data_IF_135671793756
#
_entry.id   IF_135671793756
#
_cell.length_a   1.000
_cell.length_b   1.000
_cell.length_c   1.000
_cell.angle_alpha   90.00
_cell.angle_beta   90.00
_cell.angle_gamma   90.00
#
_symmetry.space_group_name_H-M   'P 1'
#
loop_
_entity.id
_entity.type
_entity.pdbx_description
1 polymer ?
#
# COMPACT_ATOMS: atom_id res chain seq x y z
N UNK A 1 -11.80 -6.93 -17.05
CA UNK A 1 -10.77 -7.77 -17.18
C UNK A 1 -9.61 -6.90 -16.31
N UNK A 2 -10.60 -6.26 -15.20
CA UNK A 2 -9.12 -5.24 -14.03
C UNK A 2 -9.43 -5.68 -12.78
N UNK A 3 -9.81 -6.74 -12.57
CA UNK A 3 -10.01 -7.05 -10.68
C UNK A 3 -8.28 -7.77 -10.67
N UNK A 4 -8.25 -7.89 -11.41
CA UNK A 4 -6.57 -9.08 -11.43
C UNK A 4 -5.62 -8.87 -11.14
N UNK A 5 -5.15 -7.15 -11.64
CA UNK A 5 -4.06 -6.61 -11.41
C UNK A 5 -3.56 -5.78 -9.83
N UNK A 6 -4.89 -5.04 -9.44
CA UNK A 6 -5.30 -4.92 -8.17
C UNK A 6 -4.99 -6.08 -6.98
N UNK A 7 -5.32 -7.19 -7.13
CA UNK A 7 -5.30 -8.00 -5.95
C UNK A 7 -3.80 -8.50 -6.35
N UNK A 8 -3.31 -8.65 -7.70
CA UNK A 8 -1.93 -8.90 -7.62
C UNK A 8 -0.65 -8.27 -6.67
N UNK A 9 -1.11 -6.78 -6.53
CA UNK A 9 -0.27 -5.66 -5.61
C UNK A 9 -0.39 -5.76 -4.61
N UNK A 10 -1.51 -5.83 -4.45
CA UNK A 10 -2.39 -6.30 -2.62
C UNK A 10 -1.68 -7.49 -2.77
N UNK A 11 -1.32 -8.57 -3.04
CA UNK A 11 -0.77 -10.19 -2.69
C UNK A 11 0.90 -9.78 -2.41
N UNK A 12 1.29 -9.13 -3.20
CA UNK A 12 2.76 -8.63 -3.10
C UNK A 12 3.13 -7.69 -2.12
N UNK A 13 2.16 -6.68 -1.76
CA UNK A 13 2.69 -5.65 -0.59
C UNK A 13 2.08 -6.77 0.55
N UNK A 14 1.28 -7.54 1.05
CA UNK A 14 0.54 -8.17 1.50
C UNK A 14 1.93 -9.12 2.41
N UNK A 15 2.42 -9.76 1.46
CA UNK A 15 3.46 -10.94 1.68
C UNK A 15 4.33 -10.45 1.89
N UNK A 16 5.27 -9.51 1.39
CA UNK A 16 6.38 -8.29 1.66
C UNK A 16 6.11 -8.22 2.94
N UNK A 17 5.13 -7.24 3.57
CA UNK A 17 5.38 -6.09 4.63
C UNK A 17 5.49 -7.68 6.06
N UNK A 18 4.31 -8.44 5.83
CA UNK A 18 4.02 -9.69 6.34
C UNK A 18 4.83 -10.55 7.21
N UNK A 19 6.60 -10.16 6.50
CA UNK A 19 7.31 -10.57 7.17
C UNK A 19 8.11 -10.42 8.22
N UNK A 20 7.68 -9.04 8.26
CA UNK A 20 8.34 -8.39 9.21
C UNK A 20 7.49 -7.19 10.32
N UNK A 21 6.41 -7.44 9.99
CA UNK A 21 5.30 -6.96 10.92
C UNK A 21 3.51 -7.22 10.59
N UNK A 22 2.93 -6.91 11.64
CA UNK A 22 1.19 -7.07 11.64
C UNK A 22 0.83 -6.44 10.42
N UNK A 23 -0.03 -7.36 9.90
CA UNK A 23 -1.17 -6.68 8.98
C UNK A 23 -2.25 -6.92 8.85
N UNK A 24 -3.39 -6.39 9.00
CA UNK A 24 -4.91 -6.16 9.10
C UNK A 24 -5.65 -5.82 7.68
N UNK A 25 -6.61 -6.07 7.58
CA UNK A 25 -7.20 -5.22 6.53
C UNK A 25 -8.36 -3.92 7.22
N UNK A 26 -8.63 -2.99 6.78
CA UNK A 26 -9.02 -1.82 7.60
C UNK A 26 -10.27 -1.40 6.33
N UNK A 27 -11.55 -1.13 7.31
CA UNK A 27 -12.24 -0.19 6.42
C UNK A 27 -11.97 1.01 5.54
N UNK A 28 -10.92 1.97 6.12
CA UNK A 28 -10.42 3.30 5.75
C UNK A 28 -8.94 2.97 4.71
N UNK A 29 -9.05 2.16 4.03
CA UNK A 29 -7.69 1.72 3.14
C UNK A 29 -7.77 0.32 3.43
N UNK A 30 -6.34 -0.47 2.55
CA UNK A 30 -6.43 -2.24 2.16
C UNK A 30 -5.67 -2.84 3.26
N UNK A 31 -5.07 -1.63 3.80
CA UNK A 31 -3.77 -2.75 4.94
C UNK A 31 -4.00 -1.64 6.34
N UNK A 32 -3.62 -2.45 7.50
CA UNK A 32 -3.48 -1.37 8.56
C UNK A 32 -2.19 -2.37 9.14
N UNK A 33 -0.79 -1.66 9.28
CA UNK A 33 0.48 -1.93 9.46
C UNK A 33 0.58 -1.81 11.31
N UNK A 34 0.80 -2.53 11.87
CA UNK A 34 1.25 -2.91 13.60
C UNK A 34 -0.01 -1.91 13.89
N UNK A 35 -1.27 -1.90 13.59
CA UNK A 35 -2.51 -1.36 14.40
C UNK A 35 -2.56 0.47 14.07
N UNK A 36 -1.46 0.79 13.39
CA UNK A 36 -1.36 2.41 13.28
C UNK A 36 -0.99 3.36 11.84
N UNK A 37 -0.26 2.12 11.37
CA UNK A 37 -0.19 2.72 9.88
C UNK A 37 -1.10 2.38 8.59
N UNK A 38 -1.78 3.19 8.15
CA UNK A 38 -2.93 2.61 6.92
C UNK A 38 -2.22 2.75 5.35
N UNK A 39 -2.07 1.99 4.97
CA UNK A 39 -1.74 1.94 3.28
C UNK A 39 -3.02 1.25 2.54
N UNK A 40 -2.83 1.80 1.69
CA UNK A 40 -3.69 2.08 0.28
C UNK A 40 -2.72 1.49 -0.77
N UNK A 41 -3.31 0.43 -1.48
CA UNK A 41 -2.23 0.09 -2.75
C UNK A 41 -3.20 0.12 -4.00
N UNK A 42 -2.31 0.30 -5.18
CA UNK A 42 -3.01 0.57 -6.17
C UNK A 42 -1.48 1.43 -7.20
N UNK A 43 -2.21 1.22 -8.50
CA UNK A 43 -1.56 2.19 -9.73
C UNK A 43 -1.18 3.50 -9.56
N UNK A 44 -0.76 3.93 -10.43
CA UNK A 44 0.19 4.99 -10.74
C UNK A 44 -0.49 6.43 -10.68
N UNK A 45 -1.93 6.20 -10.74
CA UNK A 45 -2.89 6.94 -10.22
C UNK A 45 -3.62 7.11 -9.27
N UNK A 46 -3.40 6.12 -8.74
CA UNK A 46 -4.11 5.91 -7.22
C UNK A 46 -4.19 7.38 -6.23
N UNK A 47 -5.13 8.03 -5.87
CA UNK A 47 -4.94 9.50 -5.38
C UNK A 47 -5.52 8.75 -3.59
N UNK A 48 -4.93 9.97 -2.60
CA UNK A 48 -4.73 9.73 -1.17
C UNK A 48 -6.82 10.22 -1.01
N UNK A 49 -7.97 9.82 -1.47
CA UNK A 49 -9.24 10.16 -1.17
C UNK A 49 -9.87 9.24 0.11
N UNK A 50 -9.75 8.35 -0.21
CA UNK A 50 -9.71 7.26 0.90
C UNK A 50 -9.26 7.78 2.20
N UNK A 51 -7.85 7.78 2.05
CA UNK A 51 -7.02 8.17 3.01
C UNK A 51 -7.12 9.45 3.95
N UNK A 52 -7.65 10.56 3.32
CA UNK A 52 -7.08 11.63 3.29
C UNK A 52 -7.19 12.48 4.49
N UNK A 53 -7.89 11.84 4.93
CA UNK A 53 -8.16 12.25 6.99
C UNK A 53 -7.33 11.56 7.81
N UNK A 54 -6.35 10.29 7.34
CA UNK A 54 -6.17 9.55 8.32
C UNK A 54 -4.59 10.44 8.47
N UNK A 55 -4.29 10.88 9.44
CA UNK A 55 -2.40 11.35 9.53
C UNK A 55 -1.32 10.67 9.49
N UNK A 56 -1.56 9.35 9.41
CA UNK A 56 -0.33 7.88 9.20
C UNK A 56 -0.90 7.29 8.21
N UNK A 57 -0.97 7.28 7.44
CA UNK A 57 -1.66 6.89 5.99
C UNK A 57 -0.43 7.03 4.40
N UNK A 58 -0.36 5.89 3.91
CA UNK A 58 0.62 6.13 2.49
C UNK A 58 -0.33 5.35 1.64
N UNK A 59 0.37 5.40 0.51
CA UNK A 59 -0.09 4.88 -0.92
C UNK A 59 1.31 4.03 -1.65
N UNK A 60 1.24 3.02 -1.44
CA UNK A 60 1.90 1.93 -1.83
C UNK A 60 1.30 1.47 -3.52
N UNK A 61 2.12 2.59 -4.44
CA UNK A 61 1.84 2.60 -5.70
C UNK A 61 2.73 2.03 -6.87
N UNK A 62 1.95 1.31 -7.73
CA UNK A 62 2.65 0.33 -8.58
C UNK A 62 3.12 1.44 -10.12
N UNK A 63 4.54 1.19 -10.69
CA UNK A 63 4.50 2.24 -11.59
C UNK A 63 5.14 3.69 -11.25
N UNK A 64 5.63 3.78 -10.28
CA UNK A 64 6.36 4.86 -9.80
C UNK A 64 8.13 4.97 -9.74
N UNK A 65 8.70 5.48 -10.14
CA UNK A 65 10.38 5.25 -10.23
C UNK A 65 10.53 5.85 -8.94
N UNK A 66 10.20 6.89 -8.51
CA UNK A 66 10.11 7.49 -6.74
C UNK A 66 9.18 8.08 -5.87
N UNK A 67 9.67 8.20 -4.80
CA UNK A 67 8.23 8.21 -3.84
C UNK A 67 8.35 9.79 -3.59
N UNK A 68 7.26 10.35 -3.56
CA UNK A 68 6.82 11.16 -3.37
C UNK A 68 5.87 12.14 -2.25
N UNK A 69 6.07 12.48 -1.24
CA UNK A 69 5.29 13.11 -0.34
C UNK A 69 4.53 11.66 0.64
N UNK A 70 3.35 11.33 0.52
CA UNK A 70 2.93 10.09 1.01
C UNK A 70 2.62 8.69 0.61
N UNK A 71 3.45 8.87 -0.54
CA UNK A 71 3.52 7.75 -1.92
C UNK A 71 4.78 6.93 -2.45
N UNK A 72 4.64 6.02 -2.29
CA UNK A 72 5.83 5.18 -2.05
C UNK A 72 5.74 4.05 -3.20
N UNK A 73 7.00 4.14 -4.22
CA UNK A 73 6.64 2.73 -4.96
C UNK A 73 6.66 1.83 -4.44
N UNK A 74 5.94 0.92 -5.18
CA UNK A 74 5.48 -0.61 -4.47
C UNK A 74 6.39 -1.57 -4.74
N UNK A 75 7.61 -1.18 -5.73
CA UNK A 75 8.34 -2.01 -5.46
C UNK A 75 9.46 -1.99 -4.64
N UNK A 76 9.83 -0.90 -3.85
CA UNK A 76 10.38 -0.74 -3.03
C UNK A 76 10.57 -1.84 -1.63
N UNK A 77 9.25 -2.28 -1.43
CA UNK A 77 8.95 -3.40 -0.38
C UNK A 77 9.32 -4.41 -0.79
N UNK A 78 9.85 -4.99 -2.13
CA UNK A 78 10.51 -6.00 -2.13
C UNK A 78 11.82 -5.88 -1.79
N UNK A 79 12.26 -5.34 -1.19
CA UNK A 79 13.40 -5.25 -0.24
C UNK A 79 13.43 -5.78 1.34
N UNK A 80 11.91 -6.34 1.88
CA UNK A 80 11.72 -5.93 3.05
C UNK A 80 11.97 -7.71 3.83
N UNK A 81 13.21 -8.03 3.31
CA UNK A 81 13.71 -9.36 3.56
C UNK A 81 13.38 -9.62 5.37
#
# INVERSE_FOLDING_TARGET
MYKKLGTIRETFFANQVSQNHTIEYTESGDFLIDGHVTVEVGGKHKTRKQIQHIQDAYIASDNLEYGYDKKIPLWLFGFLY
#
